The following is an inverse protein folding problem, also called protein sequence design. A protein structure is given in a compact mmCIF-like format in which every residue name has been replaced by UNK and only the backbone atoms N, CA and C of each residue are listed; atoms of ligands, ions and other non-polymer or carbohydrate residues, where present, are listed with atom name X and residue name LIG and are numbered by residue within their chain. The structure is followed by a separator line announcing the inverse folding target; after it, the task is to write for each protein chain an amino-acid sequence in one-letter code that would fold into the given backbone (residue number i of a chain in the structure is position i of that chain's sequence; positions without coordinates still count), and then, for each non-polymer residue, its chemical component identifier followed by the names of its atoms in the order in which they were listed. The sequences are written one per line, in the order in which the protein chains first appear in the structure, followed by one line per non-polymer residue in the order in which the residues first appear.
data_IF_536770942885
#
_entry.id   IF_536770942885
#
_cell.length_a   1.000
_cell.length_b   1.000
_cell.length_c   1.000
_cell.angle_alpha   90.00
_cell.angle_beta   90.00
_cell.angle_gamma   90.00
#
_symmetry.space_group_name_H-M   'P 1'
#
loop_
_entity.id
_entity.type
_entity.pdbx_description
1 polymer ?
#
# COMPACT_ATOMS: atom_id res chain seq x y z
N UNK A 1 19.82 -12.97 20.01
CA UNK A 1 20.88 -14.31 19.49
C UNK A 1 19.67 -14.65 18.41
N UNK A 2 18.52 -14.96 18.77
CA UNK A 2 17.36 -15.57 17.65
C UNK A 2 17.13 -15.05 16.52
N UNK A 3 16.75 -13.85 16.54
CA UNK A 3 16.31 -12.96 15.43
C UNK A 3 17.26 -12.92 14.31
N UNK A 4 19.00 -13.07 14.61
CA UNK A 4 19.98 -12.67 13.96
C UNK A 4 19.99 -14.63 13.32
N UNK A 5 20.06 -15.62 13.94
CA UNK A 5 19.56 -16.88 13.68
C UNK A 5 18.67 -16.90 12.72
N UNK A 6 17.38 -16.55 12.79
CA UNK A 6 16.41 -16.74 11.68
C UNK A 6 16.98 -15.86 10.64
N UNK A 7 17.71 -14.75 10.77
CA UNK A 7 18.04 -13.77 9.60
C UNK A 7 18.63 -15.16 8.48
N UNK A 8 20.01 -15.58 9.10
CA UNK A 8 20.27 -16.37 8.48
C UNK A 8 19.90 -17.59 8.25
N UNK A 9 18.78 -18.10 8.43
CA UNK A 9 18.36 -19.17 7.89
C UNK A 9 17.20 -18.77 6.96
N UNK A 10 16.51 -17.51 6.89
CA UNK A 10 15.50 -17.34 6.03
C UNK A 10 16.39 -16.51 4.98
N UNK A 11 17.44 -16.63 5.06
CA UNK A 11 18.49 -16.43 3.31
C UNK A 11 18.07 -17.42 2.70
N UNK A 12 17.87 -18.87 2.84
CA UNK A 12 17.73 -20.02 1.97
C UNK A 12 16.42 -19.91 1.23
N UNK A 13 15.33 -19.48 1.98
CA UNK A 13 13.71 -19.20 1.55
C UNK A 13 13.91 -18.17 0.46
N UNK A 14 14.54 -17.08 0.90
CA UNK A 14 14.23 -15.75 0.32
C UNK A 14 15.39 -16.07 -1.55
N UNK A 15 16.36 -16.97 -1.28
CA UNK A 15 17.13 -17.20 -2.47
C UNK A 15 16.05 -17.97 -3.56
N UNK A 16 15.46 -19.18 -2.94
CA UNK A 16 14.81 -19.89 -3.28
C UNK A 16 13.59 -18.88 -3.77
N UNK A 17 13.02 -17.99 -3.25
CA UNK A 17 12.01 -16.93 -3.75
C UNK A 17 12.67 -16.20 -4.72
N UNK A 18 14.02 -16.17 -5.42
CA UNK A 18 14.32 -15.52 -6.74
C UNK A 18 14.85 -14.18 -6.15
N UNK A 19 15.58 -13.64 -4.66
CA UNK A 19 16.18 -12.93 -4.43
C UNK A 19 17.94 -13.20 -4.89
N UNK A 20 18.34 -12.38 -4.97
CA UNK A 20 19.78 -12.62 -5.19
C UNK A 20 20.60 -12.46 -3.53
N UNK A 21 21.67 -13.76 -3.61
CA UNK A 21 22.28 -13.33 -2.56
C UNK A 21 22.71 -12.09 -2.03
N UNK A 22 23.24 -10.94 -2.49
CA UNK A 22 23.93 -9.56 -2.52
C UNK A 22 22.51 -8.91 -1.90
N UNK A 23 21.86 -8.49 -2.61
CA UNK A 23 20.34 -8.63 -2.51
C UNK A 23 19.96 -8.40 -0.90
N UNK A 24 20.07 -9.58 -0.50
CA UNK A 24 19.67 -10.18 0.10
C UNK A 24 20.65 -10.40 2.09
N UNK A 25 21.83 -9.75 1.93
CA UNK A 25 23.05 -9.78 2.78
C UNK A 25 23.01 -8.39 2.75
N UNK A 26 23.00 -7.63 1.99
CA UNK A 26 22.82 -6.57 1.88
C UNK A 26 21.54 -5.54 2.91
N UNK A 27 20.82 -5.93 2.41
CA UNK A 27 19.15 -5.49 3.11
C UNK A 27 18.56 -6.13 4.53
N UNK A 28 19.98 -7.30 4.83
CA UNK A 28 19.62 -7.68 5.92
C UNK A 28 20.74 -7.83 6.75
N UNK A 29 21.63 -6.53 6.72
CA UNK A 29 22.74 -5.98 7.28
C UNK A 29 22.27 -5.34 8.73
N UNK A 30 22.57 -5.75 9.98
CA UNK A 30 22.34 -5.24 11.01
C UNK A 30 21.11 -5.12 11.03
N UNK A 31 19.81 -5.41 10.63
CA UNK A 31 18.95 -5.04 10.87
C UNK A 31 18.39 -5.66 12.15
N UNK A 32 17.37 -5.15 13.21
CA UNK A 32 16.80 -5.70 14.48
C UNK A 32 15.41 -5.60 14.63
N UNK A 33 14.51 -6.35 15.17
CA UNK A 33 13.70 -6.42 15.87
C UNK A 33 12.39 -5.08 15.44
N UNK A 34 11.70 -4.52 15.48
CA UNK A 34 11.03 -3.51 15.50
C UNK A 34 9.66 -3.76 17.20
N UNK A 35 10.18 -2.98 18.05
CA UNK A 35 9.41 -3.46 18.85
C UNK A 35 7.64 -2.99 19.03
N UNK A 36 7.57 -2.08 18.02
CA UNK A 36 6.60 -1.19 18.02
C UNK A 36 6.08 -1.71 16.53
N UNK A 37 6.16 -2.42 15.66
CA UNK A 37 5.72 -3.26 14.91
C UNK A 37 4.95 -4.48 15.54
N UNK A 38 5.80 -4.99 16.72
CA UNK A 38 5.23 -6.26 17.27
C UNK A 38 3.87 -5.93 18.54
N UNK A 39 4.01 -4.38 18.94
CA UNK A 39 3.20 -3.80 19.73
C UNK A 39 1.95 -3.26 18.81
N UNK A 40 1.63 -2.61 17.19
CA UNK A 40 0.74 -2.71 16.81
C UNK A 40 0.08 -3.70 16.03
N UNK A 41 0.96 -4.70 16.11
CA UNK A 41 0.49 -6.69 15.49
C UNK A 41 -0.26 -7.14 16.38
N UNK A 42 -0.10 -6.79 17.55
CA UNK A 42 -0.96 -7.53 19.19
C UNK A 42 -2.07 -6.57 19.41
N UNK A 43 -2.27 -5.10 19.03
CA UNK A 43 -3.04 -4.20 19.31
C UNK A 43 -4.23 -4.13 17.92
N UNK A 44 -5.86 -4.66 17.96
CA UNK A 44 -6.97 -4.30 17.41
C UNK A 44 -7.54 -3.41 17.39
N UNK A 45 -7.40 -2.22 17.43
CA UNK A 45 -8.35 -0.77 17.72
C UNK A 45 -9.74 -1.01 17.13
N UNK A 46 -9.42 -1.39 15.82
CA UNK A 46 -10.78 -1.05 14.68
C UNK A 46 -12.15 -2.14 15.40
N UNK A 47 -12.67 -2.72 16.41
CA UNK A 47 -13.73 -2.89 16.48
C UNK A 47 -14.79 -2.41 17.73
N UNK A 48 -14.90 -0.64 18.21
CA UNK A 48 -15.24 0.09 18.87
C UNK A 48 -15.67 1.02 18.44
N UNK A 49 -15.73 1.58 17.45
CA UNK A 49 -16.03 2.99 16.87
C UNK A 49 -17.56 2.37 15.88
N UNK A 50 -18.19 3.63 15.84
CA UNK A 50 -19.02 3.75 14.82
C UNK A 50 -18.99 4.02 13.66
N UNK A 51 -19.66 3.09 12.61
CA UNK A 51 -19.01 3.82 11.22
C UNK A 51 -18.68 5.23 11.10
N UNK A 52 -19.95 6.08 11.46
CA UNK A 52 -19.48 7.78 11.32
C UNK A 52 -18.83 8.33 11.47
N UNK A 53 -18.09 7.87 12.59
CA UNK A 53 -17.27 8.37 13.41
C UNK A 53 -15.51 7.96 12.48
N UNK A 54 -15.41 6.97 11.82
CA UNK A 54 -14.44 6.51 10.74
C UNK A 54 -14.86 7.22 9.33
N UNK A 55 -16.67 8.05 9.02
CA UNK A 55 -16.26 8.94 8.10
C UNK A 55 -15.81 10.16 8.02
N UNK A 56 -16.49 10.98 9.65
CA UNK A 56 -16.14 12.36 9.35
C UNK A 56 -14.64 12.85 9.69
N UNK A 57 -13.96 12.15 10.42
CA UNK A 57 -12.16 12.13 10.24
C UNK A 57 -11.84 11.54 8.67
N UNK A 58 -12.62 11.23 7.78
CA UNK A 58 -12.10 10.90 6.59
C UNK A 58 -12.24 11.70 5.28
N UNK A 59 -13.90 12.35 5.46
CA UNK A 59 -14.23 12.95 4.84
C UNK A 59 -14.79 14.06 5.85
N UNK A 60 -14.13 15.19 4.97
CA UNK A 60 -14.47 16.81 5.56
C UNK A 60 -13.44 17.60 5.22
N UNK A 61 -14.10 18.76 5.37
CA UNK A 61 -14.30 19.91 4.04
C UNK A 61 -12.48 20.20 3.91
N UNK A 62 -11.78 19.78 5.01
CA UNK A 62 -10.60 20.28 4.56
C UNK A 62 -9.75 18.77 3.59
N UNK A 63 -10.42 17.85 3.59
CA UNK A 63 -9.76 16.57 2.86
C UNK A 63 -10.39 16.47 1.50
N UNK A 64 -11.74 17.48 1.38
CA UNK A 64 -12.71 17.85 0.11
C UNK A 64 -11.55 18.88 -0.69
N UNK A 65 -11.53 20.48 0.10
CA UNK A 65 -10.48 21.32 -0.22
C UNK A 65 -8.95 21.03 -0.59
N UNK A 66 -8.25 19.56 -0.10
CA UNK A 66 -6.56 19.50 -0.19
C UNK A 66 -7.30 18.67 -2.08
N UNK A 67 -8.26 17.67 -1.65
CA UNK A 67 -8.30 17.32 -2.80
C UNK A 67 -8.39 17.95 -4.04
N UNK A 68 -9.66 18.60 -4.17
CA UNK A 68 -9.20 19.95 -5.24
C UNK A 68 -7.82 20.35 -4.98
N UNK A 69 -7.22 20.86 -4.76
CA UNK A 69 -6.14 21.75 -4.96
C UNK A 69 -5.01 20.41 -5.61
N UNK A 70 -5.03 19.36 -4.90
CA UNK A 70 -4.57 17.93 -6.13
C UNK A 70 -4.77 17.66 -7.03
N UNK A 71 -5.99 17.72 -7.51
CA UNK A 71 -7.11 17.80 -8.73
C UNK A 71 -6.28 18.91 -9.90
N UNK A 72 -5.94 20.36 -9.38
CA UNK A 72 -5.90 21.43 -10.11
C UNK A 72 -4.01 21.16 -10.83
N UNK A 73 -3.36 20.45 -9.25
CA UNK A 73 -1.74 20.43 -9.43
C UNK A 73 -1.41 19.21 -10.05
N UNK A 74 -2.14 18.01 -10.32
CA UNK A 74 -1.79 17.21 -10.83
C UNK A 74 -3.03 16.69 -12.17
N UNK A 75 -3.36 18.19 -12.76
CA UNK A 75 -4.27 17.52 -13.85
C UNK A 75 -3.98 17.09 -15.26
N UNK A 76 -2.89 17.69 -15.32
CA UNK A 76 -2.13 16.85 -16.50
C UNK A 76 -1.65 15.36 -16.43
N UNK A 77 -1.67 14.63 -15.23
CA UNK A 77 -1.23 13.13 -14.83
C UNK A 77 -2.71 12.84 -14.69
N UNK A 78 -3.28 12.83 -14.38
CA UNK A 78 -4.53 12.79 -14.17
C UNK A 78 -4.99 12.71 -15.48
N UNK A 79 -5.25 13.59 -16.00
CA UNK A 79 -5.95 13.57 -17.25
C UNK A 79 -5.00 11.97 -18.30
N UNK A 80 -4.28 11.94 -18.24
CA UNK A 80 -2.95 10.96 -18.97
C UNK A 80 -3.84 9.96 -18.48
N UNK A 81 -3.73 9.17 -16.95
CA UNK A 81 -3.62 8.16 -16.23
C UNK A 81 -5.24 7.72 -16.26
N UNK A 82 -6.33 8.46 -16.31
CA UNK A 82 -7.87 8.42 -16.71
C UNK A 82 -8.19 8.07 -18.58
N UNK A 83 -7.38 8.90 -18.62
CA UNK A 83 -7.29 8.23 -20.30
C UNK A 83 -7.09 6.93 -20.77
N UNK A 84 -6.06 6.71 -20.19
CA UNK A 84 -5.06 5.14 -20.49
C UNK A 84 -5.95 3.79 -19.72
N UNK A 85 -6.54 4.35 -18.20
CA UNK A 85 -6.94 3.50 -17.33
C UNK A 85 -8.46 2.98 -17.31
N UNK A 86 -9.29 4.10 -17.82
CA UNK A 86 -10.53 4.35 -17.71
C UNK A 86 -10.96 4.35 -15.88
N UNK A 87 -10.09 4.38 -14.97
CA UNK A 87 -10.07 5.33 -14.10
C UNK A 87 -11.13 6.72 -13.63
N UNK A 88 -11.83 6.82 -12.97
CA UNK A 88 -11.77 8.11 -12.91
C UNK A 88 -11.36 8.90 -11.86
N UNK A 89 -10.72 10.10 -12.17
CA UNK A 89 -10.06 10.87 -11.25
C UNK A 89 -9.87 11.01 -9.83
N UNK A 90 -11.22 11.47 -9.86
CA UNK A 90 -12.10 11.60 -8.49
C UNK A 90 -11.30 9.86 -7.21
N UNK A 91 -12.08 9.24 -8.17
CA UNK A 91 -11.50 7.65 -7.35
C UNK A 91 -10.47 7.85 -6.50
N UNK A 92 -9.17 8.09 -8.39
CA UNK A 92 -7.81 8.17 -7.75
C UNK A 92 -7.29 8.79 -6.29
N UNK A 93 -7.87 10.25 -6.45
CA UNK A 93 -7.69 11.21 -5.45
C UNK A 93 -8.71 11.03 -4.17
N UNK A 94 -9.06 10.24 -4.36
CA UNK A 94 -9.95 9.82 -2.84
C UNK A 94 -9.09 8.70 -2.40
N UNK A 95 -8.55 7.69 -3.25
CA UNK A 95 -7.59 6.10 -2.71
C UNK A 95 -6.38 7.06 -2.20
N UNK A 96 -5.90 7.92 -2.90
CA UNK A 96 -4.56 8.60 -2.45
C UNK A 96 -5.09 9.18 -1.13
N UNK A 97 -6.29 10.19 -0.76
CA UNK A 97 -6.44 10.69 0.11
C UNK A 97 -6.35 9.76 1.42
N UNK A 98 -7.41 8.66 1.71
CA UNK A 98 -7.20 7.49 2.55
C UNK A 98 -6.05 7.06 2.68
N UNK A 99 -5.45 6.56 1.53
CA UNK A 99 -3.57 6.06 2.01
C UNK A 99 -3.35 6.91 2.91
N UNK A 100 -2.64 7.69 2.33
CA UNK A 100 -1.82 9.13 2.47
C UNK A 100 -1.53 10.18 3.16
N UNK A 101 -2.95 10.61 3.01
CA UNK A 101 -3.49 12.23 3.03
C UNK A 101 -2.67 12.97 1.95
N UNK A 102 -2.83 12.78 0.84
CA UNK A 102 -1.79 13.11 -0.60
C UNK A 102 -0.35 13.19 -0.17
N UNK A 103 0.14 11.95 0.53
CA UNK A 103 1.34 11.80 0.85
C UNK A 103 2.39 12.98 1.97
N UNK A 104 1.37 13.44 3.04
CA UNK A 104 1.72 13.99 4.15
C UNK A 104 2.15 13.07 5.31
N UNK A 105 1.38 11.34 5.21
CA UNK A 105 1.45 10.64 6.13
C UNK A 105 3.29 9.77 5.96
N UNK A 106 3.69 9.95 4.70
CA UNK A 106 4.98 9.71 4.30
C UNK A 106 6.13 10.40 4.76
N UNK A 107 5.67 12.00 4.89
CA UNK A 107 7.01 12.55 5.88
C UNK A 107 7.02 12.24 7.75
N UNK A 108 6.22 11.46 7.84
CA UNK A 108 6.32 11.16 9.68
C UNK A 108 6.89 10.01 10.02
N UNK A 109 8.46 10.58 10.53
CA UNK A 109 9.19 9.29 11.04
C UNK A 109 8.80 8.67 11.80
N UNK A 110 7.83 9.10 13.11
CA UNK A 110 6.79 8.23 14.08
C UNK A 110 5.92 7.12 13.48
N UNK A 111 5.52 7.56 12.31
CA UNK A 111 4.53 6.31 11.05
C UNK A 111 5.08 5.39 10.61
N UNK A 112 5.82 6.33 9.65
CA UNK A 112 6.60 5.57 8.39
C UNK A 112 8.33 4.65 9.01
N UNK A 113 8.47 3.08 8.19
CA UNK A 113 9.16 2.54 8.88
C UNK A 113 9.62 1.85 7.48
N UNK A 114 10.69 1.38 7.94
CA UNK A 114 11.46 0.59 6.84
C UNK A 114 10.50 -0.50 6.38
N UNK A 115 10.09 -0.86 5.15
CA UNK A 115 9.50 -2.47 4.86
C UNK A 115 10.40 -3.67 5.36
N UNK A 116 11.68 -3.71 5.06
CA UNK A 116 12.12 -4.65 5.45
C UNK A 116 12.04 -5.37 6.66
N UNK A 117 12.82 -3.89 7.34
CA UNK A 117 13.24 -4.03 8.80
C UNK A 117 11.51 -4.51 9.13
N UNK A 118 10.15 -3.74 9.29
CA UNK A 118 9.02 -4.33 9.56
C UNK A 118 8.86 -5.52 8.76
N UNK A 119 8.61 -6.05 7.88
CA UNK A 119 8.06 -7.45 7.58
C UNK A 119 9.28 -8.69 7.89
N UNK A 120 10.64 -8.27 8.48
CA UNK A 120 11.11 -9.25 9.13
C UNK A 120 10.86 -9.60 10.55
N UNK A 121 10.82 -8.38 10.95
CA UNK A 121 10.38 -8.41 12.52
C UNK A 121 8.68 -9.08 12.46
N UNK A 122 7.89 -8.92 12.00
CA UNK A 122 6.14 -9.62 11.45
C UNK A 122 6.57 -10.97 11.45
N UNK A 123 7.52 -11.81 10.87
CA UNK A 123 8.18 -12.84 10.27
C UNK A 123 8.54 -13.80 11.21
N UNK A 124 9.63 -12.72 11.75
CA UNK A 124 10.26 -13.82 13.43
C UNK A 124 9.15 -13.85 14.27
N UNK A 125 8.44 -12.86 14.42
CA UNK A 125 7.85 -12.64 15.95
C UNK A 125 6.50 -12.09 16.57
N UNK A 126 5.50 -12.22 15.34
CA UNK A 126 4.19 -12.63 15.39
C UNK A 126 3.93 -14.11 14.10
N UNK A 127 3.63 -15.11 15.13
CA UNK A 127 3.47 -16.63 14.50
C UNK A 127 1.90 -16.38 13.62
N UNK A 128 0.89 -15.48 13.92
CA UNK A 128 -0.22 -15.19 13.20
C UNK A 128 0.09 -15.03 11.58
N UNK A 129 1.10 -14.06 11.50
CA UNK A 129 1.42 -13.23 10.72
C UNK A 129 2.56 -13.73 9.87
N UNK A 130 3.22 -14.50 10.50
CA UNK A 130 4.49 -14.87 9.82
C UNK A 130 4.63 -15.32 8.25
N UNK A 131 3.45 -16.33 7.94
CA UNK A 131 3.70 -16.49 6.40
C UNK A 131 3.20 -15.58 5.78
N UNK A 132 2.58 -14.61 5.52
CA UNK A 132 2.07 -13.05 5.17
C UNK A 132 3.48 -12.63 5.13
N UNK A 133 4.28 -12.05 6.40
CA UNK A 133 5.07 -11.36 6.32
C UNK A 133 6.13 -11.72 5.66
N UNK A 134 6.45 -13.19 5.74
CA UNK A 134 7.72 -14.18 4.93
C UNK A 134 7.16 -13.85 3.57
N UNK A 135 6.13 -13.71 2.30
CA UNK A 135 5.84 -13.81 1.53
C UNK A 135 5.90 -12.56 1.03
N UNK A 136 5.44 -11.48 1.40
CA UNK A 136 6.08 -10.27 1.68
C UNK A 136 7.07 -9.34 1.63
N UNK A 137 7.84 -10.08 2.74
CA UNK A 137 9.66 -9.78 2.97
C UNK A 137 10.43 -10.20 1.42
N UNK A 138 9.81 -11.28 0.84
CA UNK A 138 10.36 -11.56 -0.52
C UNK A 138 10.07 -10.49 -1.65
N UNK A 139 8.90 -10.47 -1.54
CA UNK A 139 8.19 -9.46 -2.73
C UNK A 139 9.60 -7.81 -2.69
N UNK A 140 9.35 -7.98 -1.15
CA UNK A 140 10.16 -6.37 -0.90
C UNK A 140 11.64 -6.14 -1.63
N UNK A 141 12.03 -7.66 -1.12
CA UNK A 141 13.57 -7.60 -1.13
C UNK A 141 13.52 -7.76 -3.01
N UNK A 142 13.12 -8.42 -3.72
CA UNK A 142 13.10 -8.42 -5.16
C UNK A 142 12.62 -6.96 -5.60
N UNK A 143 11.93 -6.14 -5.19
CA UNK A 143 11.30 -4.65 -5.50
C UNK A 143 12.84 -3.83 -5.68
N UNK A 144 14.10 -4.11 -4.02
CA UNK A 144 14.95 -3.29 -4.22
C UNK A 144 16.00 -4.60 -5.37
N UNK A 145 15.72 -5.32 -5.56
CA UNK A 145 16.62 -5.91 -6.78
C UNK A 145 16.46 -5.31 -8.01
N UNK A 146 15.14 -4.70 -8.49
CA UNK A 146 14.99 -4.62 -9.61
C UNK A 146 15.03 -3.07 -9.84
N UNK A 147 15.64 -2.54 -8.75
CA UNK A 147 16.88 -0.99 -8.37
C UNK A 147 14.96 0.18 -8.98
N UNK A 148 13.84 -0.02 -8.77
CA UNK A 148 12.89 0.45 -8.73
C UNK A 148 12.98 1.87 -7.29
N UNK A 149 13.62 1.47 -6.74
CA UNK A 149 14.21 2.04 -5.07
C UNK A 149 15.05 1.57 -4.66
N UNK A 150 15.68 2.81 -3.83
CA UNK A 150 16.77 1.89 -2.57
C UNK A 150 15.81 1.70 -1.61
N UNK A 151 17.33 1.21 -0.91
CA UNK A 151 16.85 0.39 0.22
C UNK A 151 16.26 1.73 1.35
N UNK A 152 17.22 2.89 1.42
CA UNK A 152 16.69 4.15 2.78
C UNK A 152 15.15 4.49 2.39
N UNK A 153 14.64 4.85 0.68
CA UNK A 153 13.55 4.84 0.38
C UNK A 153 12.24 3.98 0.61
N UNK A 154 12.49 3.10 0.78
CA UNK A 154 11.57 1.99 1.12
C UNK A 154 10.82 1.64 1.97
N UNK A 155 9.74 2.80 2.28
CA UNK A 155 9.51 2.99 3.74
C UNK A 155 7.93 2.53 3.16
N UNK A 156 7.01 2.42 4.29
CA UNK A 156 5.83 2.16 4.46
C UNK A 156 5.47 1.84 6.16
N UNK A 157 4.24 1.67 6.22
CA UNK A 157 3.82 1.30 7.42
C UNK A 157 4.19 0.27 8.09
N UNK A 158 3.74 -0.56 9.36
CA UNK A 158 4.48 -1.23 10.12
C UNK A 158 3.94 -2.55 9.42
N UNK A 159 2.94 -2.84 9.06
CA UNK A 159 2.26 -4.02 8.62
C UNK A 159 3.09 -3.91 7.27
N UNK A 160 3.84 -3.24 6.39
CA UNK A 160 4.45 -3.40 4.90
C UNK A 160 3.92 -2.82 3.87
N UNK A 161 2.79 -1.94 4.10
CA UNK A 161 1.90 -0.92 3.15
C UNK A 161 2.75 -0.26 2.80
N UNK A 162 3.17 0.09 1.67
CA UNK A 162 4.16 1.02 0.96
C UNK A 162 3.74 2.34 0.14
N UNK A 163 4.57 3.31 -0.04
CA UNK A 163 4.19 4.54 -0.41
C UNK A 163 3.54 5.83 -0.75
N UNK A 164 2.97 6.01 -1.79
CA UNK A 164 1.65 6.95 -1.71
C UNK A 164 0.61 6.37 -1.39
N UNK A 165 0.16 4.99 -2.16
CA UNK A 165 -0.79 4.40 -2.33
C UNK A 165 -0.91 3.25 -1.40
N UNK A 166 0.25 2.73 -0.17
CA UNK A 166 0.15 1.92 0.61
C UNK A 166 -0.32 0.54 -0.13
N UNK A 167 0.60 0.21 -1.41
CA UNK A 167 0.26 -1.10 -1.76
C UNK A 167 1.58 -1.88 -1.06
N UNK A 168 0.92 -3.37 -0.38
CA UNK A 168 2.03 -4.41 -0.36
C UNK A 168 2.79 -4.73 -1.22
N UNK A 169 3.75 -4.94 -0.60
CA UNK A 169 5.21 -5.60 -2.04
C UNK A 169 4.54 -6.63 -2.94
N UNK A 170 3.48 -7.48 -2.80
CA UNK A 170 3.15 -8.96 -3.94
C UNK A 170 2.42 -7.86 -4.65
N UNK A 171 1.15 -6.57 -4.25
CA UNK A 171 0.37 -5.99 -5.08
C UNK A 171 1.29 -5.31 -6.05
N UNK A 172 2.13 -4.77 -5.38
CA UNK A 172 3.41 -3.86 -6.34
C UNK A 172 3.99 -4.40 -7.11
N UNK A 173 4.57 -5.49 -7.50
CA UNK A 173 5.21 -6.07 -8.04
C UNK A 173 4.17 -6.74 -9.25
N UNK A 174 2.65 -6.58 -9.23
CA UNK A 174 1.58 -7.36 -10.10
C UNK A 174 0.87 -5.79 -10.53
N UNK A 175 0.95 -4.76 -10.20
CA UNK A 175 0.30 -3.67 -10.52
C UNK A 175 1.23 -2.03 -11.03
N UNK A 176 2.71 -2.44 -10.47
CA UNK A 176 3.24 -1.21 -10.81
C UNK A 176 3.08 -0.65 -12.21
N UNK A 177 3.31 0.33 -12.25
CA UNK A 177 3.45 1.32 -13.62
C UNK A 177 3.98 2.34 -13.47
N UNK A 178 5.23 2.06 -14.26
CA UNK A 178 6.15 3.37 -14.77
C UNK A 178 5.38 4.30 -15.48
N UNK A 179 4.82 5.54 -14.92
CA UNK A 179 3.76 6.50 -15.95
C UNK A 179 4.25 7.37 -16.30
N UNK A 180 5.60 7.47 -15.53
CA UNK A 180 6.22 9.28 -16.33
C UNK A 180 7.20 8.50 -17.00
N UNK A 181 7.67 7.14 -17.36
CA UNK A 181 8.55 7.00 -18.27
C UNK A 181 10.09 6.78 -18.00
N UNK A 182 10.93 6.97 -16.36
CA UNK A 182 11.98 7.65 -15.97
C UNK A 182 12.68 5.89 -16.11
N UNK A 183 12.31 4.83 -16.36
CA UNK A 183 12.68 3.43 -15.78
C UNK A 183 12.56 2.75 -14.63
N UNK A 184 11.79 3.29 -13.69
CA UNK A 184 11.23 3.20 -12.60
C UNK A 184 9.52 3.10 -12.32
N UNK A 185 9.49 2.43 -11.05
CA UNK A 185 8.03 2.67 -11.13
C UNK A 185 7.50 2.84 -9.23
N UNK A 186 8.14 4.14 -9.20
CA UNK A 186 8.75 5.03 -7.93
C UNK A 186 7.12 5.72 -7.18
N UNK A 187 6.41 4.81 -6.81
CA UNK A 187 5.33 4.60 -6.04
C UNK A 187 5.78 5.48 -4.79
N UNK A 188 7.11 6.28 -4.28
CA UNK A 188 7.20 6.65 -3.54
C UNK A 188 7.26 8.41 -3.47
N UNK A 189 7.86 8.60 -4.84
CA UNK A 189 8.40 9.38 -4.91
C UNK A 189 7.36 10.08 -6.02
N UNK A 190 7.15 9.77 -7.51
CA UNK A 190 6.52 9.94 -8.13
C UNK A 190 4.85 9.34 -7.87
N UNK A 191 4.10 10.68 -7.97
CA UNK A 191 3.21 10.74 -7.69
C UNK A 191 2.09 10.16 -9.15
N UNK A 192 2.89 10.36 -10.58
CA UNK A 192 2.14 9.65 -11.39
C UNK A 192 2.02 8.53 -11.16
N UNK A 193 3.37 7.75 -11.00
CA UNK A 193 3.59 6.12 -10.61
C UNK A 193 2.51 5.54 -9.75
N UNK A 194 2.45 6.28 -8.66
CA UNK A 194 1.64 5.83 -7.30
C UNK A 194 0.58 5.72 -8.08
N UNK A 195 -0.09 6.75 -8.40
CA UNK A 195 -1.67 6.92 -8.97
C UNK A 195 -2.00 5.80 -10.30
N UNK A 196 -0.89 5.88 -11.42
CA UNK A 196 -1.32 5.25 -12.22
C UNK A 196 -1.58 3.55 -11.88
N UNK A 197 -0.78 2.90 -10.74
CA UNK A 197 -0.02 1.81 -10.17
C UNK A 197 -1.60 1.53 -9.49
N UNK A 198 -2.08 2.89 -8.98
CA UNK A 198 -3.50 2.47 -8.56
C UNK A 198 -5.05 1.98 -9.32
N UNK A 199 -4.90 3.05 -10.65
CA UNK A 199 -5.97 2.98 -11.63
C UNK A 199 -5.66 1.28 -11.83
N UNK A 200 -4.33 0.58 -12.50
CA UNK A 200 -4.08 -0.26 -12.87
C UNK A 200 -4.57 -1.40 -12.28
N UNK A 201 -4.52 -1.40 -11.07
CA UNK A 201 -4.91 -2.07 -10.14
C UNK A 201 -6.42 -2.56 -9.93
N UNK A 202 -7.21 -1.35 -10.14
CA UNK A 202 -8.35 -0.94 -10.36
C UNK A 202 -9.31 -1.73 -11.73
N UNK A 203 -8.56 -1.37 -13.01
CA UNK A 203 -8.72 -1.91 -13.89
C UNK A 203 -8.55 -3.00 -13.97
N UNK A 204 -7.63 -3.89 -13.17
CA UNK A 204 -7.42 -5.28 -14.10
C UNK A 204 -8.29 -6.43 -13.10
N UNK A 205 -8.45 -5.62 -11.72
CA UNK A 205 -9.89 -6.07 -10.78
C UNK A 205 -11.41 -5.79 -11.40
N UNK A 206 -11.11 -5.47 -12.68
CA UNK A 206 -13.27 -5.52 -13.11
C UNK A 206 -13.70 -4.04 -12.67
N UNK A 207 -12.52 -2.77 -13.05
CA UNK A 207 -13.42 -1.59 -12.80
C UNK A 207 -14.20 -1.37 -14.36
N UNK A 208 -15.51 -0.58 -14.29
CA UNK A 208 -16.21 -0.22 -15.16
C UNK A 208 -15.98 1.15 -15.47
N UNK A 209 -15.19 1.83 -16.48
CA UNK A 209 -15.15 2.60 -17.15
C UNK A 209 -17.00 3.84 -17.09
N UNK A 210 -17.02 5.01 -16.26
CA UNK A 210 -18.27 5.77 -16.73
C UNK A 210 -19.42 5.21 -15.69
N UNK A 211 -19.05 4.03 -15.16
CA UNK A 211 -20.10 3.35 -14.02
C UNK A 211 -19.74 3.69 -12.26
N UNK A 212 -21.04 4.13 -11.45
CA UNK A 212 -20.47 4.90 -10.57
C UNK A 212 -20.49 4.03 -9.41
N UNK A 213 -19.75 3.75 -8.15
CA UNK A 213 -19.39 2.63 -7.31
C UNK A 213 -20.58 2.75 -6.42
N UNK A 214 -21.35 3.26 -6.37
CA UNK A 214 -22.54 3.01 -5.66
C UNK A 214 -23.41 4.32 -5.66
N UNK A 215 -24.70 4.49 -4.60
CA UNK A 215 -25.48 5.44 -4.93
C UNK A 215 -26.54 4.98 -3.49
N UNK A 216 -26.79 6.04 -2.70
CA UNK A 216 -27.88 5.89 -1.84
C UNK A 216 -29.19 5.89 -2.07
N UNK A 217 -30.13 4.90 -1.68
CA UNK A 217 -31.31 3.96 -2.05
C UNK A 217 -32.38 4.20 -1.17
N UNK A 218 -33.22 4.74 -1.23
CA UNK A 218 -34.29 4.11 -0.13
C UNK A 218 -35.24 3.20 -0.50
N UNK A 219 -34.84 2.26 0.90
CA UNK A 219 -35.51 0.61 1.19
C UNK A 219 -36.96 1.22 0.95
N UNK A 220 -37.91 0.67 0.08
CA UNK A 220 -39.40 0.48 0.28
C UNK A 220 -39.86 -0.24 1.70
N UNK A 221 -41.14 0.23 2.39
CA UNK A 221 -41.29 -0.21 3.27
C UNK A 221 -42.34 -1.29 3.70
N UNK A 222 -42.02 -2.49 2.18
CA UNK A 222 -41.99 -3.78 1.56
C UNK A 222 -40.82 -4.45 2.31
N UNK A 223 -41.42 -5.95 2.45
CA UNK A 223 -39.61 -6.33 2.98
C UNK A 223 -39.43 -7.14 1.38
N UNK A 224 -37.57 -6.81 1.35
CA UNK A 224 -36.83 -6.82 0.21
C UNK A 224 -37.22 -8.54 0.28
N UNK A 225 -37.20 -8.77 -1.12
CA UNK A 225 -36.65 -10.45 -1.61
C UNK A 225 -35.68 -10.82 -0.92
N UNK A 226 -35.47 -12.38 -0.43
CA UNK A 226 -34.16 -12.13 0.05
C UNK A 226 -33.29 -12.33 -0.55
N UNK A 227 -31.73 -11.09 -0.38
CA UNK A 227 -30.96 -11.62 -1.74
C UNK A 227 -30.31 -13.12 -1.72
N UNK A 228 -30.42 -13.29 -2.97
CA UNK A 228 -29.00 -14.84 -3.35
C UNK A 228 -27.80 -14.47 -3.27
N UNK A 229 -26.72 -14.81 -2.88
CA UNK A 229 -25.89 -14.52 -3.02
C UNK A 229 -25.38 -15.31 -4.54
N UNK A 230 -25.27 -14.79 -5.59
CA UNK A 230 -24.87 -15.05 -6.93
C UNK A 230 -23.63 -14.61 -7.34
#
# INVERSE_FOLDING_TARGET
AGFRQWVAGFRATAVAGGVSGAVYDQSMRGIEPDPVVLEKARTQPEFTAPAWDYFDNRVHDQAVANGQAMARKWKPWLDRIEARFGVDRNILLAIWSMESNYGETLKRDDIMRNVIRSLATLAYGDPKRSKYASTQLIAALKILQSGDIDESHLMGSWAGAMGQTQFIPTSYQRYAVDMDGNGRRDIWNSIPDALATSANLLKKNGWQAGKTWGYEVTIPASKLPGGAKT
#
